data_IF_068908980045
#
_entry.id   IF_068908980045
#
_cell.length_a   1.000
_cell.length_b   1.000
_cell.length_c   1.000
_cell.angle_alpha   90.00
_cell.angle_beta   90.00
_cell.angle_gamma   90.00
#
_symmetry.space_group_name_H-M   'P 1'
#
loop_
_entity.id
_entity.type
_entity.pdbx_description
1 polymer ?
#
# COMPACT_ATOMS: atom_id res chain seq x y z
N UNK A 1 7.57 -11.06 -39.70
CA UNK A 1 7.04 -11.15 -38.67
C UNK A 1 7.40 -11.12 -37.38
N UNK A 2 7.60 -9.91 -36.81
CA UNK A 2 7.94 -10.16 -35.29
C UNK A 2 6.79 -10.32 -35.02
N UNK A 3 6.65 -11.60 -33.91
CA UNK A 3 5.55 -12.19 -33.16
C UNK A 3 5.84 -10.83 -31.89
N UNK A 4 4.41 -10.32 -31.84
CA UNK A 4 4.30 -9.57 -30.64
C UNK A 4 4.18 -10.50 -29.05
N UNK A 5 5.29 -10.18 -28.72
CA UNK A 5 6.33 -11.13 -27.66
C UNK A 5 5.28 -10.74 -26.29
N UNK A 6 4.63 -10.02 -25.96
CA UNK A 6 3.61 -9.58 -25.25
C UNK A 6 2.43 -10.62 -24.33
N UNK A 7 1.80 -11.12 -25.11
CA UNK A 7 0.41 -11.63 -24.87
C UNK A 7 1.01 -13.23 -23.93
N UNK A 8 2.12 -14.23 -24.68
CA UNK A 8 2.48 -14.97 -24.12
C UNK A 8 3.65 -15.13 -22.68
N UNK A 9 3.83 -13.40 -23.01
CA UNK A 9 4.90 -13.21 -21.68
C UNK A 9 4.01 -12.71 -20.53
N UNK A 10 3.18 -12.12 -20.90
CA UNK A 10 2.21 -11.82 -20.03
C UNK A 10 1.38 -12.90 -19.05
N UNK A 11 0.63 -13.91 -19.96
CA UNK A 11 -0.06 -14.99 -19.54
C UNK A 11 1.02 -15.88 -18.55
N UNK A 12 2.22 -15.68 -18.88
CA UNK A 12 3.22 -16.71 -18.05
C UNK A 12 3.46 -16.35 -16.83
N UNK A 13 3.95 -14.87 -16.75
CA UNK A 13 3.73 -13.54 -15.52
C UNK A 13 2.84 -14.25 -14.70
N UNK A 14 1.56 -13.59 -15.41
CA UNK A 14 0.34 -14.05 -14.71
C UNK A 14 0.10 -15.30 -13.62
N UNK A 15 0.44 -16.51 -14.31
CA UNK A 15 0.21 -17.74 -13.99
C UNK A 15 1.17 -17.74 -12.90
N UNK A 16 2.30 -17.58 -12.73
CA UNK A 16 3.46 -17.67 -12.02
C UNK A 16 2.99 -17.15 -10.76
N UNK A 17 3.03 -15.94 -10.85
CA UNK A 17 2.26 -14.86 -9.60
C UNK A 17 1.35 -15.54 -8.70
N UNK A 18 -0.13 -16.06 -9.75
CA UNK A 18 -1.13 -15.89 -8.84
C UNK A 18 -0.75 -17.47 -8.36
N UNK A 19 0.38 -18.77 -8.70
CA UNK A 19 0.63 -20.16 -8.27
C UNK A 19 1.40 -19.52 -7.04
N UNK A 20 2.04 -18.44 -7.01
CA UNK A 20 3.33 -18.18 -5.92
C UNK A 20 2.59 -17.48 -5.08
N UNK A 21 1.54 -16.39 -5.05
CA UNK A 21 0.62 -15.66 -4.33
C UNK A 21 -0.26 -16.63 -3.51
N UNK A 22 -0.90 -17.29 -4.22
CA UNK A 22 -1.93 -18.50 -3.58
C UNK A 22 -1.06 -19.26 -2.38
N UNK A 23 0.56 -19.89 -2.92
CA UNK A 23 0.77 -21.06 -1.78
C UNK A 23 1.93 -19.98 -0.90
N UNK A 24 1.71 -18.64 -1.20
CA UNK A 24 2.67 -17.94 0.26
C UNK A 24 2.18 -17.80 1.46
N UNK A 25 3.13 -18.24 2.26
CA UNK A 25 3.05 -18.37 3.64
C UNK A 25 2.66 -16.91 4.15
N UNK A 26 3.29 -16.14 4.43
CA UNK A 26 3.12 -14.93 4.74
C UNK A 26 1.75 -13.80 4.21
N UNK A 27 1.19 -14.32 2.86
CA UNK A 27 0.34 -13.89 2.66
C UNK A 27 -0.90 -14.78 3.45
N UNK A 28 -0.63 -15.73 3.43
CA UNK A 28 -1.91 -16.51 3.66
C UNK A 28 -2.40 -16.55 5.61
N UNK A 29 -1.03 -16.49 5.80
CA UNK A 29 -1.06 -16.14 7.80
C UNK A 29 -1.89 -14.50 7.40
N UNK A 30 -1.88 -13.58 6.76
CA UNK A 30 -1.77 -11.91 7.26
C UNK A 30 -3.80 -12.28 6.95
N UNK A 31 -4.13 -13.29 5.88
CA UNK A 31 -5.52 -13.54 4.97
C UNK A 31 -6.56 -13.77 6.30
N UNK A 32 -5.45 -14.74 6.68
CA UNK A 32 -6.21 -15.23 8.26
C UNK A 32 -6.41 -14.31 9.17
N UNK A 33 -5.27 -14.02 9.70
CA UNK A 33 -5.48 -12.44 10.74
C UNK A 33 -6.17 -11.39 10.32
N UNK A 34 -6.82 -11.19 9.01
CA UNK A 34 -7.42 -10.30 8.24
C UNK A 34 -9.04 -11.44 9.01
N UNK A 35 -9.28 -12.19 8.38
CA UNK A 35 -10.81 -12.94 8.76
C UNK A 35 -11.17 -12.84 10.46
N UNK A 36 -9.70 -13.12 10.88
CA UNK A 36 -9.87 -13.10 12.28
C UNK A 36 -10.27 -11.18 13.24
N UNK A 37 -9.85 -10.54 12.47
CA UNK A 37 -9.79 -9.59 12.82
C UNK A 37 -8.85 -8.74 14.18
N UNK A 38 -7.46 -9.80 13.62
CA UNK A 38 -6.76 -9.27 14.44
C UNK A 38 -5.59 -8.70 13.39
N UNK A 39 -5.80 -8.42 12.44
CA UNK A 39 -5.06 -7.45 11.39
C UNK A 39 -4.77 -5.99 11.84
N UNK A 40 -3.32 -5.56 11.15
CA UNK A 40 -3.00 -4.10 11.76
C UNK A 40 -2.01 -3.88 10.40
N UNK A 41 -1.86 -2.38 10.66
CA UNK A 41 -1.40 -2.02 9.13
C UNK A 41 0.39 -2.42 9.27
N UNK A 42 0.74 -2.91 10.25
CA UNK A 42 1.65 -4.53 10.12
C UNK A 42 1.99 -4.50 9.34
N UNK A 43 0.97 -5.24 9.38
CA UNK A 43 -0.04 -6.75 8.57
C UNK A 43 0.11 -6.59 7.04
N UNK A 44 -1.02 -5.00 6.76
CA UNK A 44 -1.23 -4.29 5.50
C UNK A 44 0.74 -4.25 4.73
N UNK A 45 1.57 -3.78 5.57
CA UNK A 45 3.16 -3.35 5.08
C UNK A 45 3.48 -4.81 4.44
N UNK A 46 3.29 -5.81 5.34
CA UNK A 46 4.06 -7.15 5.45
C UNK A 46 3.32 -7.52 4.12
N UNK A 47 2.47 -7.52 3.82
CA UNK A 47 1.16 -8.39 2.53
C UNK A 47 1.83 -7.33 1.49
N UNK A 48 1.65 -6.41 1.39
CA UNK A 48 2.34 -5.58 0.21
C UNK A 48 3.90 -5.64 -0.21
N UNK A 49 5.02 -5.68 0.59
CA UNK A 49 6.33 -6.20 0.79
C UNK A 49 5.97 -7.62 -0.02
N UNK A 50 5.64 -8.58 0.58
CA UNK A 50 5.57 -9.99 -0.12
C UNK A 50 4.77 -9.92 -1.94
N UNK A 51 3.45 -9.38 -1.52
CA UNK A 51 2.91 -8.71 -2.89
C UNK A 51 3.95 -8.55 -4.05
N UNK A 52 4.85 -7.64 -3.40
CA UNK A 52 5.83 -7.03 -4.68
C UNK A 52 7.04 -8.01 -4.39
N UNK A 53 7.68 -8.57 -3.92
CA UNK A 53 8.49 -9.85 -3.87
C UNK A 53 8.21 -10.51 -5.09
N UNK A 54 7.04 -11.07 -4.78
CA UNK A 54 6.49 -12.22 -6.09
C UNK A 54 6.43 -11.60 -7.13
N UNK A 55 6.14 -10.65 -7.60
CA UNK A 55 6.30 -10.14 -8.65
C UNK A 55 7.41 -9.88 -9.21
N UNK A 56 8.24 -9.23 -8.81
CA UNK A 56 9.61 -8.93 -8.73
C UNK A 56 10.18 -9.94 -9.47
N UNK A 57 10.30 -11.13 -8.62
CA UNK A 57 11.39 -12.76 -8.81
C UNK A 57 9.96 -12.83 -10.03
N UNK A 58 8.93 -12.64 -10.13
CA UNK A 58 8.93 -12.98 -11.67
C UNK A 58 8.82 -12.54 -12.81
N UNK A 59 9.45 -11.07 -12.79
CA UNK A 59 9.65 -10.51 -13.69
C UNK A 59 10.67 -10.75 -14.12
N UNK A 60 11.73 -10.97 -13.05
CA UNK A 60 13.45 -11.54 -13.25
C UNK A 60 13.24 -12.61 -13.89
N UNK A 61 12.27 -13.79 -13.95
CA UNK A 61 12.66 -15.21 -14.10
C UNK A 61 11.98 -15.12 -15.53
N UNK A 62 11.00 -13.74 -15.92
CA UNK A 62 10.48 -14.38 -16.96
C UNK A 62 10.77 -12.76 -18.36
N UNK A 63 11.22 -11.96 -18.01
CA UNK A 63 12.12 -10.50 -18.98
C UNK A 63 13.36 -10.71 -18.44
N UNK A 64 13.93 -11.34 -20.01
CA UNK A 64 15.39 -11.06 -20.39
C UNK A 64 15.56 -10.59 -21.70
N UNK A 65 16.86 -10.21 -21.52
CA UNK A 65 16.87 -9.71 -23.18
C UNK A 65 16.56 -10.74 -24.49
N UNK A 66 16.80 -12.22 -24.24
CA UNK A 66 16.84 -12.97 -25.43
C UNK A 66 15.10 -12.93 -25.48
N UNK A 67 14.35 -13.24 -24.84
CA UNK A 67 12.85 -12.94 -24.59
C UNK A 67 12.35 -11.50 -25.47
N UNK A 68 13.13 -10.61 -25.49
CA UNK A 68 12.67 -9.34 -25.71
C UNK A 68 13.25 -9.21 -27.31
N UNK A 69 12.40 -8.51 -28.07
CA UNK A 69 12.94 -7.82 -29.53
C UNK A 69 14.11 -6.93 -29.62
N UNK A 70 15.18 -7.41 -30.25
CA UNK A 70 16.64 -7.04 -30.17
C UNK A 70 16.97 -6.10 -29.07
N UNK A 71 16.96 -7.59 -27.86
CA UNK A 71 17.30 -7.01 -26.38
C UNK A 71 16.70 -5.95 -26.02
N UNK A 72 15.50 -5.31 -25.98
CA UNK A 72 15.01 -4.14 -26.06
C UNK A 72 13.45 -4.28 -25.12
N UNK A 73 13.80 -3.40 -24.37
CA UNK A 73 12.02 -3.47 -23.78
C UNK A 73 11.42 -1.86 -24.50
N UNK A 74 10.94 -2.33 -25.21
CA UNK A 74 9.99 -1.10 -26.12
C UNK A 74 8.73 -0.64 -25.28
N UNK A 75 8.32 0.41 -25.31
CA UNK A 75 7.76 1.83 -23.72
C UNK A 75 6.18 0.72 -24.28
N UNK A 76 6.05 0.10 -25.82
CA UNK A 76 4.71 -0.92 -25.85
C UNK A 76 4.54 -1.86 -24.84
N UNK A 77 5.45 -2.55 -24.74
CA UNK A 77 5.83 -4.01 -24.78
C UNK A 77 5.92 -3.39 -22.86
N UNK A 78 6.60 -2.82 -22.09
CA UNK A 78 6.80 -2.20 -20.94
C UNK A 78 5.28 -1.75 -20.79
N UNK A 79 5.15 -0.84 -21.34
CA UNK A 79 3.20 -0.49 -20.87
C UNK A 79 2.40 -1.40 -20.30
N UNK A 80 1.84 -2.59 -21.60
CA UNK A 80 1.16 -3.58 -21.71
C UNK A 80 1.45 -4.51 -20.67
N UNK A 81 2.65 -5.04 -20.18
CA UNK A 81 2.99 -5.51 -19.06
C UNK A 81 2.75 -4.98 -17.58
N UNK A 82 3.61 -3.92 -18.02
CA UNK A 82 3.39 -3.20 -16.46
C UNK A 82 1.91 -2.43 -15.62
N UNK A 83 1.34 -2.11 -16.96
CA UNK A 83 -0.37 -1.65 -16.36
C UNK A 83 -0.82 -2.59 -15.87
N UNK A 84 -0.93 -3.49 -16.67
CA UNK A 84 -1.89 -4.52 -16.24
C UNK A 84 -1.07 -5.55 -14.68
N UNK A 85 -0.36 -6.10 -14.42
CA UNK A 85 0.56 -6.43 -13.59
C UNK A 85 0.84 -5.67 -12.38
N UNK A 86 0.68 -4.65 -11.90
CA UNK A 86 1.05 -3.10 -11.58
C UNK A 86 -0.43 -3.00 -10.94
N UNK A 87 -1.20 -3.13 -11.59
CA UNK A 87 -2.88 -2.75 -11.64
C UNK A 87 -3.40 -3.81 -10.62
N UNK A 88 -2.95 -5.16 -11.12
CA UNK A 88 -2.86 -6.32 -10.49
C UNK A 88 -2.64 -6.18 -8.50
N UNK A 89 -1.59 -5.33 -8.65
CA UNK A 89 -0.99 -5.65 -7.01
C UNK A 89 -1.33 -4.68 -6.14
N UNK A 90 -2.42 -3.57 -7.36
CA UNK A 90 -2.18 -2.04 -6.35
C UNK A 90 -3.95 -2.72 -5.93
N UNK A 91 -4.71 -3.84 -7.25
CA UNK A 91 -5.93 -4.16 -6.25
C UNK A 91 -5.75 -4.97 -5.16
N UNK A 92 -5.11 -5.84 -5.36
CA UNK A 92 -4.88 -7.22 -3.95
C UNK A 92 -4.50 -6.24 -2.51
N UNK A 93 -3.39 -5.26 -3.16
CA UNK A 93 -3.09 -4.47 -1.56
C UNK A 93 -4.34 -3.79 -1.31
N UNK A 94 -4.73 -2.69 -1.87
CA UNK A 94 -6.23 -1.90 -1.25
C UNK A 94 -7.21 -2.48 -0.67
N UNK A 95 -7.49 -3.94 -1.08
CA UNK A 95 -8.67 -4.70 -0.94
C UNK A 95 -8.20 -5.21 0.28
N UNK A 96 -6.59 -5.49 0.60
CA UNK A 96 -6.59 -6.12 1.86
C UNK A 96 -5.95 -5.15 2.79
N UNK A 97 -6.04 -3.65 2.65
CA UNK A 97 -5.69 -2.86 3.30
C UNK A 97 -7.13 -2.00 3.74
N UNK A 98 -7.95 -1.74 2.64
CA UNK A 98 -8.96 -1.68 3.39
C UNK A 98 -10.16 -2.20 4.25
N UNK A 99 -9.95 -3.55 4.08
CA UNK A 99 -10.28 -4.74 5.29
C UNK A 99 -9.80 -4.55 6.65
N UNK A 100 -8.25 -4.19 6.69
CA UNK A 100 -7.56 -3.81 7.74
C UNK A 100 -7.95 -3.07 8.40
N UNK A 101 -8.45 -1.57 7.82
CA UNK A 101 -8.55 -0.33 8.36
C UNK A 101 -10.04 -0.42 8.60
N UNK A 102 -10.97 -1.09 8.24
CA UNK A 102 -12.57 -1.47 8.31
C UNK A 102 -12.48 -2.00 10.18
N UNK A 103 -11.55 -2.58 10.10
CA UNK A 103 -11.28 -3.70 11.18
C UNK A 103 -10.66 -2.90 12.36
N UNK A 104 -10.35 -1.72 11.96
CA UNK A 104 -9.28 -0.69 13.14
C UNK A 104 -10.16 -0.06 13.84
N UNK A 105 -11.07 0.47 12.42
CA UNK A 105 -11.99 1.41 12.71
C UNK A 105 -12.74 0.89 13.95
N UNK A 106 -13.56 -0.67 13.45
CA UNK A 106 -14.56 -1.20 14.17
C UNK A 106 -14.18 -1.37 15.60
N UNK A 107 -12.63 -1.78 15.97
CA UNK A 107 -12.16 -2.35 16.76
C UNK A 107 -12.03 -0.79 17.93
N UNK A 108 -12.31 0.11 16.86
CA UNK A 108 -12.12 1.77 17.65
C UNK A 108 -13.41 2.06 18.71
N UNK A 109 -14.44 1.50 17.80
CA UNK A 109 -15.71 1.39 18.09
C UNK A 109 -16.11 2.86 16.96
N UNK A 110 -15.62 2.53 16.05
CA UNK A 110 -15.95 3.82 14.76
C UNK A 110 -16.78 2.93 13.69
N UNK A 111 -18.32 3.42 13.58
CA UNK A 111 -18.98 3.34 12.09
C UNK A 111 -18.48 3.54 11.07
N UNK A 112 -16.62 3.45 10.38
CA UNK A 112 -16.34 4.11 9.19
C UNK A 112 -15.80 3.39 8.57
N UNK A 113 -16.12 3.19 7.22
CA UNK A 113 -15.31 2.29 6.10
C UNK A 113 -14.66 2.90 5.85
N UNK A 114 -13.20 2.35 5.38
CA UNK A 114 -11.88 2.76 5.16
C UNK A 114 -12.23 3.22 3.56
N UNK A 115 -11.24 4.24 3.67
CA UNK A 115 -11.26 5.19 2.32
C UNK A 115 -9.70 4.27 1.40
N UNK A 116 -10.19 4.39 0.01
CA UNK A 116 -9.37 3.72 -0.93
C UNK A 116 -8.66 4.66 -1.57
N UNK A 117 -7.67 4.34 -2.07
CA UNK A 117 -7.15 5.27 -3.15
C UNK A 117 -6.73 4.70 -4.46
N UNK A 118 -7.24 5.12 -5.73
CA UNK A 118 -6.83 5.01 -7.27
C UNK A 118 -5.38 4.72 -7.41
N UNK A 119 -5.21 3.74 -8.35
CA UNK A 119 -3.88 3.53 -8.86
C UNK A 119 -3.25 4.94 -9.46
N UNK A 120 -2.29 4.86 -9.05
CA UNK A 120 -1.13 6.34 -9.71
C UNK A 120 -0.42 6.20 -10.74
N UNK A 121 -1.30 6.47 -11.72
CA UNK A 121 -0.82 6.18 -13.57
C UNK A 121 0.67 6.87 -13.75
N UNK A 122 0.65 7.55 -13.47
CA UNK A 122 1.76 8.48 -13.07
C UNK A 122 3.14 8.16 -12.90
N UNK A 123 2.92 7.42 -11.62
CA UNK A 123 3.96 6.18 -11.05
C UNK A 123 4.55 5.27 -11.81
N UNK A 124 3.30 4.75 -12.70
CA UNK A 124 3.32 3.13 -13.61
C UNK A 124 3.80 3.62 -14.67
N UNK A 125 3.18 4.94 -15.16
CA UNK A 125 4.08 5.84 -16.49
C UNK A 125 5.34 5.66 -16.51
N UNK A 126 6.19 6.57 -14.99
CA UNK A 126 7.09 6.98 -14.34
C UNK A 126 8.44 5.91 -14.94
N UNK A 127 8.03 4.39 -14.42
CA UNK A 127 8.49 3.16 -14.59
C UNK A 127 8.71 2.88 -15.93
N UNK A 128 7.31 2.64 -17.09
CA UNK A 128 7.45 2.12 -18.15
C UNK A 128 8.74 3.25 -18.68
N UNK A 129 8.66 4.65 -18.32
CA UNK A 129 9.34 5.42 -19.14
C UNK A 129 10.62 5.24 -19.12
N UNK A 130 11.01 4.89 -17.71
CA UNK A 130 12.93 4.66 -17.49
C UNK A 130 12.93 2.99 -17.66
N UNK A 131 12.31 2.07 -18.13
CA UNK A 131 12.80 0.98 -18.37
C UNK A 131 13.05 0.98 -19.52
N UNK A 132 11.93 1.44 -20.44
CA UNK A 132 12.02 1.95 -22.37
C UNK A 132 13.38 3.00 -22.80
N UNK A 133 13.71 3.58 -21.49
CA UNK A 133 15.21 4.51 -21.80
C UNK A 133 16.28 3.57 -22.61
N UNK A 134 16.52 2.86 -22.10
CA UNK A 134 17.66 1.86 -22.82
C UNK A 134 17.81 1.07 -24.10
N UNK A 135 18.40 1.09 -24.25
CA UNK A 135 18.76 0.14 -25.91
C UNK A 135 18.95 -1.24 -25.41
N UNK A 136 19.91 -1.90 -24.18
CA UNK A 136 19.59 -2.75 -23.27
C UNK A 136 19.08 -3.20 -22.60
N UNK A 137 18.26 -4.47 -22.75
CA UNK A 137 17.04 -4.49 -21.02
C UNK A 137 18.33 -4.60 -20.03
N UNK A 138 19.11 -5.63 -19.98
CA UNK A 138 20.23 -5.78 -18.83
C UNK A 138 20.48 -4.45 -18.12
N UNK A 139 21.03 -3.20 -18.71
CA UNK A 139 21.73 -2.45 -17.75
C UNK A 139 20.34 -1.46 -17.06
N UNK A 140 19.04 -1.61 -17.49
CA UNK A 140 17.70 -0.97 -16.81
C UNK A 140 16.80 -2.51 -15.94
N UNK A 141 17.42 -3.55 -16.59
CA UNK A 141 16.59 -4.77 -15.14
C UNK A 141 16.22 -4.49 -13.98
N UNK A 142 17.14 -4.27 -13.20
CA UNK A 142 17.17 -4.13 -11.78
C UNK A 142 15.85 -2.80 -11.24
N UNK A 143 15.37 -2.01 -12.46
CA UNK A 143 13.74 -1.50 -12.24
C UNK A 143 13.07 -2.34 -11.78
N UNK A 144 13.01 -4.05 -12.63
CA UNK A 144 11.93 -4.46 -11.88
C UNK A 144 12.46 -5.70 -11.04
N UNK A 145 13.02 -5.14 -10.36
CA UNK A 145 13.06 -5.83 -8.95
C UNK A 145 12.98 -5.10 -7.66
N UNK A 146 13.86 -4.08 -6.51
CA UNK A 146 13.05 -3.51 -5.51
C UNK A 146 12.44 -2.01 -5.80
N UNK A 147 12.54 -1.35 -6.82
CA UNK A 147 11.29 -0.47 -7.22
C UNK A 147 9.56 -0.67 -7.31
N UNK A 148 9.69 -1.94 -7.90
CA UNK A 148 8.04 -2.62 -7.67
C UNK A 148 7.72 -3.28 -6.06
N UNK A 149 9.07 -3.61 -5.30
CA UNK A 149 8.45 -3.62 -4.23
C UNK A 149 7.86 -2.14 -3.54
N UNK A 150 8.56 -1.30 -3.84
CA UNK A 150 8.42 0.33 -3.01
C UNK A 150 7.50 0.71 -3.61
N UNK A 151 7.30 0.64 -4.86
CA UNK A 151 5.40 0.88 -5.71
C UNK A 151 4.85 -0.03 -4.52
N UNK A 152 4.68 -1.41 -4.20
CA UNK A 152 3.86 -1.91 -3.58
C UNK A 152 3.84 -1.62 -2.31
N UNK A 153 4.43 -0.99 -1.56
CA UNK A 153 4.61 -0.61 -0.15
C UNK A 153 3.89 0.67 -0.36
N UNK A 154 4.02 1.76 -1.11
CA UNK A 154 3.85 2.89 -1.02
C UNK A 154 1.89 2.89 -1.25
N UNK A 155 1.43 2.13 -2.12
CA UNK A 155 0.13 2.02 -1.77
C UNK A 155 -0.65 2.05 -0.06
N UNK A 156 0.50 1.09 0.74
CA UNK A 156 -0.09 1.19 1.82
C UNK A 156 -0.06 2.25 2.54
N UNK A 157 0.84 3.07 2.23
CA UNK A 157 1.13 4.38 2.77
C UNK A 157 0.23 5.46 2.32
N UNK A 158 0.02 5.71 0.84
CA UNK A 158 -0.92 6.46 0.79
C UNK A 158 -2.32 6.18 1.37
N UNK A 159 -3.24 5.01 1.53
CA UNK A 159 -4.24 4.41 2.35
C UNK A 159 -3.92 4.76 3.27
N UNK A 160 -2.79 4.85 4.20
CA UNK A 160 -2.84 5.22 5.69
C UNK A 160 -3.17 6.57 5.96
N UNK A 161 -2.70 7.78 5.00
CA UNK A 161 -2.32 9.22 4.29
C UNK A 161 -3.64 9.49 4.57
N UNK A 162 -4.76 9.12 3.70
CA UNK A 162 -6.08 8.96 3.34
C UNK A 162 -6.78 8.72 4.02
N UNK A 163 -6.64 7.78 5.67
CA UNK A 163 -7.46 7.27 6.38
C UNK A 163 -7.48 8.38 7.04
N UNK A 164 -6.12 8.81 7.62
CA UNK A 164 -5.43 9.39 8.83
C UNK A 164 -6.50 10.80 8.23
N UNK A 165 -5.93 11.72 7.39
CA UNK A 165 -6.85 12.89 7.01
C UNK A 165 -7.87 13.05 6.97
N UNK A 166 -8.95 11.71 6.92
CA UNK A 166 -10.48 11.30 6.49
C UNK A 166 -10.86 11.29 8.15
N UNK A 167 -9.91 11.29 8.94
CA UNK A 167 -10.47 10.73 10.22
C UNK A 167 -10.13 12.44 11.11
N UNK A 168 -9.25 12.71 10.62
CA UNK A 168 -8.92 13.83 10.97
C UNK A 168 -9.68 15.32 10.90
N UNK A 169 -10.34 14.96 9.64
CA UNK A 169 -11.58 16.12 8.96
C UNK A 169 -12.77 16.03 9.77
N UNK A 170 -12.84 14.78 10.05
CA UNK A 170 -13.71 14.16 11.32
C UNK A 170 -13.74 14.69 12.15
N UNK A 171 -12.74 15.11 12.58
CA UNK A 171 -12.37 15.71 14.28
C UNK A 171 -11.91 14.70 15.03
N UNK A 172 -11.14 13.85 14.54
CA UNK A 172 -10.78 12.98 15.14
C UNK A 172 -9.08 13.32 15.59
N UNK A 173 -8.14 12.44 16.10
CA UNK A 173 -6.74 12.98 16.37
C UNK A 173 -6.20 11.33 16.27
N UNK A 174 -6.68 10.68 15.25
CA UNK A 174 -5.46 9.25 14.84
C UNK A 174 -3.98 9.66 15.33
N UNK A 175 -3.37 8.42 16.02
CA UNK A 175 -2.25 8.18 16.26
C UNK A 175 -1.29 7.50 14.79
N UNK A 176 -0.11 7.98 14.19
CA UNK A 176 0.71 7.31 13.69
C UNK A 176 1.87 7.40 14.57
N UNK A 177 2.51 5.60 14.21
CA UNK A 177 3.54 5.77 14.78
C UNK A 177 4.47 4.43 13.67
N UNK A 178 5.81 5.56 13.26
CA UNK A 178 6.49 4.80 12.56
C UNK A 178 7.74 4.18 13.60
N UNK A 179 7.58 2.78 13.00
CA UNK A 179 8.63 1.83 13.53
C UNK A 179 9.83 2.06 12.23
N UNK A 180 11.20 2.04 12.69
CA UNK A 180 12.23 1.55 12.66
C UNK A 180 12.43 0.40 12.13
N UNK A 181 12.59 -0.23 10.99
CA UNK A 181 13.11 -1.89 11.26
C UNK A 181 14.54 -2.14 9.91
N UNK A 182 15.06 -3.51 10.20
CA UNK A 182 16.07 -3.84 9.72
C UNK A 182 17.25 -3.53 10.65
N UNK A 183 18.32 -4.16 9.98
CA UNK A 183 19.87 -4.42 10.98
C UNK A 183 20.40 -2.76 10.96
N UNK A 184 20.06 -2.08 9.57
CA UNK A 184 20.78 -0.42 9.47
C UNK A 184 19.88 0.35 9.10
N UNK A 185 19.07 1.03 9.58
CA UNK A 185 18.06 1.90 8.96
C UNK A 185 18.54 3.21 8.66
N UNK A 186 18.27 3.91 7.97
CA UNK A 186 19.03 4.92 7.45
C UNK A 186 18.80 6.90 8.22
N UNK A 187 19.92 6.73 8.96
CA UNK A 187 20.20 9.05 9.57
C UNK A 187 18.28 8.99 9.14
N UNK A 188 17.67 9.29 8.50
CA UNK A 188 16.36 10.28 7.75
C UNK A 188 15.26 8.96 8.68
N UNK A 189 15.10 7.77 8.51
CA UNK A 189 13.90 6.94 9.19
C UNK A 189 14.10 7.23 10.16
N UNK A 190 15.61 6.94 11.17
CA UNK A 190 15.42 7.10 12.60
C UNK A 190 15.00 8.24 13.02
N UNK A 191 15.70 9.62 12.29
CA UNK A 191 15.04 11.11 12.67
C UNK A 191 13.04 10.64 12.71
N UNK A 192 12.32 10.29 11.70
CA UNK A 192 11.23 9.92 11.66
C UNK A 192 10.49 9.53 12.59
N UNK A 193 11.07 8.45 13.17
CA UNK A 193 10.93 7.25 14.46
C UNK A 193 9.77 8.12 15.44
N UNK A 194 8.88 7.25 15.76
CA UNK A 194 7.85 7.74 16.61
C UNK A 194 6.61 7.88 16.73
N UNK A 195 5.89 8.62 17.75
CA UNK A 195 4.29 8.37 17.78
C UNK A 195 4.23 9.95 17.77
N UNK A 196 3.33 9.90 16.49
CA UNK A 196 2.50 11.25 16.50
C UNK A 196 1.10 11.72 16.45
N UNK A 197 0.70 12.51 16.92
CA UNK A 197 -0.27 12.60 17.20
C UNK A 197 -1.29 13.70 15.89
N UNK A 198 -1.84 13.41 14.93
CA UNK A 198 -2.62 14.17 13.67
C UNK A 198 -3.35 15.24 14.39
N UNK A 199 -2.83 16.26 13.78
CA UNK A 199 -2.28 16.98 12.63
C UNK A 199 -1.15 16.99 12.78
N UNK A 200 -0.62 17.09 13.99
CA UNK A 200 1.27 17.03 14.39
C UNK A 200 1.78 16.05 13.95
N UNK A 201 2.20 15.81 12.45
CA UNK A 201 3.10 14.72 11.87
C UNK A 201 3.65 15.29 11.39
N UNK A 202 5.09 15.04 11.34
CA UNK A 202 6.26 15.71 10.34
C UNK A 202 6.11 15.25 8.30
N UNK A 203 5.82 16.10 7.34
CA UNK A 203 5.68 15.68 6.08
C UNK A 203 6.05 14.68 5.51
N UNK A 204 6.85 14.48 5.71
CA UNK A 204 8.11 13.21 5.23
C UNK A 204 7.36 11.98 6.28
N UNK A 205 6.45 12.00 6.64
CA UNK A 205 6.01 10.28 7.60
C UNK A 205 5.63 9.57 6.95
N UNK A 206 5.17 9.71 5.56
CA UNK A 206 4.76 8.81 4.62
C UNK A 206 5.96 8.16 3.51
N UNK A 207 7.15 9.04 3.41
CA UNK A 207 7.97 8.92 2.25
C UNK A 207 9.14 7.80 2.75
N UNK A 208 9.35 6.90 1.72
CA UNK A 208 9.67 6.22 1.89
C UNK A 208 11.27 6.18 0.78
N UNK A 209 12.50 5.88 1.62
CA UNK A 209 13.81 5.77 0.47
C UNK A 209 13.97 4.01 -0.65
N UNK A 210 14.51 4.14 -1.26
CA UNK A 210 14.40 2.75 -1.91
C UNK A 210 14.71 2.12 -1.09
N UNK A 211 14.48 0.55 -1.22
CA UNK A 211 14.57 -0.75 0.22
C UNK A 211 14.34 -0.08 1.51
N UNK A 212 14.03 0.79 2.09
CA UNK A 212 13.06 0.63 2.97
C UNK A 212 12.25 -0.38 3.40
N UNK A 213 12.26 -0.53 4.60
CA UNK A 213 11.53 -1.64 5.50
C UNK A 213 10.69 -1.05 6.51
N UNK A 214 10.91 0.19 6.74
CA UNK A 214 10.54 0.70 7.71
C UNK A 214 9.06 0.50 8.20
N UNK A 215 8.34 0.87 9.35
CA UNK A 215 6.96 -0.08 9.07
C UNK A 215 6.34 1.97 9.30
N UNK A 216 5.00 2.01 8.74
CA UNK A 216 4.09 3.14 9.18
C UNK A 216 2.88 2.87 9.87
N UNK A 217 2.93 2.42 11.59
CA UNK A 217 1.15 1.63 11.91
C UNK A 217 0.53 3.23 12.35
N UNK A 218 -0.74 3.16 12.51
CA UNK A 218 -1.37 3.16 12.57
C UNK A 218 -2.58 3.37 13.69
N UNK A 219 -3.31 4.13 14.76
CA UNK A 219 -3.78 3.93 15.92
C UNK A 219 -5.29 4.84 15.43
N UNK A 220 -6.18 4.46 14.70
CA UNK A 220 -7.40 4.97 14.95
C UNK A 220 -7.60 5.94 15.88
N UNK A 221 -7.58 6.04 17.30
CA UNK A 221 -7.73 6.31 18.65
C UNK A 221 -9.05 5.73 19.18
N UNK A 222 -9.51 6.66 20.22
CA UNK A 222 -10.83 6.25 21.12
C UNK A 222 -11.93 7.34 20.20
N UNK A 223 -13.57 7.22 20.21
CA UNK A 223 -14.21 7.28 19.98
C UNK A 223 -14.74 8.78 20.44
N UNK A 224 -13.30 9.52 20.75
CA UNK A 224 -13.43 10.67 21.46
C UNK A 224 -14.20 11.86 20.49
N UNK A 225 -15.09 12.57 20.15
CA UNK A 225 -15.34 14.02 19.35
C UNK A 225 -15.64 14.90 19.89
N UNK A 226 -14.85 15.55 18.97
CA UNK A 226 -14.91 17.22 19.73
C UNK A 226 -15.85 18.04 18.90
N UNK A 227 -16.18 18.87 19.53
CA UNK A 227 -17.16 19.83 19.11
C UNK A 227 -16.53 20.77 18.72
N UNK A 228 -17.02 21.03 17.34
CA UNK A 228 -15.96 22.38 16.10
C UNK A 228 -16.49 23.69 16.84
N UNK A 229 -17.38 24.09 17.16
CA UNK A 229 -17.62 25.03 17.43
C UNK A 229 -17.43 25.74 18.68
N UNK A 230 -17.82 24.73 20.22
CA UNK A 230 -16.98 24.93 21.35
C UNK A 230 -14.81 24.42 21.78
N UNK A 231 -14.96 23.45 20.83
CA UNK A 231 -13.72 22.44 21.19
C UNK A 231 -13.71 22.01 21.96
N UNK A 232 -14.66 21.49 22.75
CA UNK A 232 -14.61 21.13 23.87
C UNK A 232 -14.98 19.69 23.62
N UNK A 233 -14.38 18.50 24.27
CA UNK A 233 -14.50 17.06 23.81
C UNK A 233 -16.01 16.32 24.53
N UNK A 234 -16.83 16.16 23.72
CA UNK A 234 -18.16 15.16 23.89
C UNK A 234 -17.99 14.07 25.02
N UNK A 235 -18.73 14.12 26.13
CA UNK A 235 -18.90 13.32 26.77
C UNK A 235 -19.63 11.97 26.73
N UNK A 236 -19.68 11.40 27.44
CA UNK A 236 -20.58 9.33 26.91
C UNK A 236 -22.11 10.05 27.16
N UNK A 237 -22.42 10.89 27.48
CA UNK A 237 -23.87 11.51 27.95
C UNK A 237 -24.36 11.59 26.14
N UNK A 238 -23.16 12.17 25.85
CA UNK A 238 -23.53 13.61 24.58
C UNK A 238 -23.68 12.61 23.70
N UNK A 239 -22.49 11.28 23.48
CA UNK A 239 -21.96 10.43 22.51
C UNK A 239 -23.37 9.11 22.79
N UNK A 240 -24.01 9.00 23.76
CA UNK A 240 -25.31 8.56 23.72
C UNK A 240 -26.19 9.11 23.78
N UNK A 241 -26.53 10.04 23.47
CA UNK A 241 -27.64 11.07 23.08
C UNK A 241 -27.91 11.13 21.48
N UNK A 242 -26.47 11.00 20.69
CA UNK A 242 -26.49 11.11 19.76
C UNK A 242 -26.70 9.89 18.44
N UNK A 243 -26.08 9.13 19.28
CA UNK A 243 -26.76 7.80 18.48
C UNK A 243 -27.82 7.50 18.99
N UNK A 244 -28.65 7.51 20.18
CA UNK A 244 -30.23 7.50 20.03
C UNK A 244 -30.73 8.18 18.76
N UNK A 245 -30.46 9.83 18.59
CA UNK A 245 -31.04 10.52 17.74
C UNK A 245 -31.25 10.09 16.30
N UNK A 246 -29.75 9.04 16.25
CA UNK A 246 -29.96 8.71 14.52
C UNK A 246 -30.85 7.47 14.29
N UNK A 247 -31.37 6.54 15.42
CA UNK A 247 -31.86 5.29 15.97
C UNK A 247 -33.25 6.39 15.69
N UNK A 248 -33.87 7.69 15.60
CA UNK A 248 -35.03 7.81 15.20
C UNK A 248 -35.33 8.84 13.96
N UNK A 249 -34.07 8.44 13.16
CA UNK A 249 -34.07 9.20 11.67
C UNK A 249 -34.11 10.70 11.84
N UNK A 250 -33.05 11.03 12.85
CA UNK A 250 -33.64 12.69 13.06
C UNK A 250 -31.39 13.06 12.54
#
# INVERSE_FOLDING_TARGET
MNNDVVPELLEKIQREFNAEFNKNSKILKIQKMISQGTATYVDAHDYSVAVGDILARVFKKYIYSDVLPEGRMYYNIADRILSDTLGNNHKLIVNATLQIQELLNKSAGLGLKGVEVPLYKDKVNSIVNSIASEDNFDDIAWMLDEPIVTFSQNIVDQMLKANVEFQAKSGMRPKITRVVSGHDPCDWCMKLAGTYEYPNVPTDIYRRHDRCRCIVEYNPGDNKKQNIWTKDWLTNEEKEQIELRKTYGL
#
